data_IF_460221771325
#
_entry.id   IF_460221771325
#
_cell.length_a   1.000
_cell.length_b   1.000
_cell.length_c   1.000
_cell.angle_alpha   90.00
_cell.angle_beta   90.00
_cell.angle_gamma   90.00
#
_symmetry.space_group_name_H-M   'P 1'
#
loop_
_entity.id
_entity.type
_entity.pdbx_description
1 polymer ?
#
# COMPACT_ATOMS: atom_id res chain seq x y z
N UNK A 1 -20.43 8.29 -5.85
CA UNK A 1 -19.49 8.05 -7.51
C UNK A 1 -18.25 7.46 -7.11
N UNK A 2 -17.75 6.41 -8.01
CA UNK A 2 -16.12 6.19 -7.94
C UNK A 2 -15.23 6.41 -8.86
N UNK A 3 -14.09 7.15 -8.88
CA UNK A 3 -13.34 6.95 -9.67
C UNK A 3 -12.29 6.18 -9.82
N UNK A 4 -12.50 5.38 -11.00
CA UNK A 4 -11.56 4.61 -11.13
C UNK A 4 -9.96 4.85 -12.13
N UNK A 5 -8.94 4.01 -11.89
CA UNK A 5 -7.81 4.76 -12.49
C UNK A 5 -6.76 3.55 -12.39
N UNK A 6 -5.99 3.35 -13.98
CA UNK A 6 -4.75 2.04 -13.75
C UNK A 6 -3.83 3.09 -13.33
N UNK A 7 -3.04 1.89 -12.85
CA UNK A 7 -2.21 3.00 -12.11
C UNK A 7 -0.93 2.58 -12.68
N UNK A 8 -0.86 0.65 -13.03
CA UNK A 8 0.48 0.15 -13.93
C UNK A 8 -0.26 -0.78 -14.40
N UNK A 9 0.65 -1.62 -15.30
CA UNK A 9 0.52 -2.44 -15.97
C UNK A 9 1.94 -3.08 -16.71
N UNK A 10 2.04 -4.44 -16.27
CA UNK A 10 3.70 -5.61 -16.43
C UNK A 10 2.98 -6.78 -17.07
N UNK A 11 4.00 -7.57 -16.84
CA UNK A 11 3.82 -8.95 -17.32
C UNK A 11 3.93 -10.38 -16.26
N UNK A 12 3.99 -9.64 -14.76
CA UNK A 12 4.78 -10.54 -13.70
C UNK A 12 4.22 -10.07 -12.47
N UNK A 13 4.38 -11.05 -11.62
CA UNK A 13 3.25 -10.67 -10.20
C UNK A 13 4.86 -10.42 -9.50
N UNK A 14 6.04 -10.21 -9.40
CA UNK A 14 6.99 -9.98 -9.03
C UNK A 14 7.29 -7.91 -9.66
N UNK A 15 6.77 -7.39 -11.25
CA UNK A 15 6.46 -6.71 -11.78
C UNK A 15 5.19 -5.91 -10.67
N UNK A 16 4.54 -6.71 -10.52
CA UNK A 16 3.12 -6.05 -9.49
C UNK A 16 3.83 -5.82 -8.09
N UNK A 17 4.42 -6.52 -7.45
CA UNK A 17 5.20 -6.58 -5.94
C UNK A 17 5.55 -5.51 -5.79
N UNK A 18 6.30 -5.20 -7.03
CA UNK A 18 7.31 -4.28 -7.31
C UNK A 18 6.58 -2.48 -7.18
N UNK A 19 6.20 -2.74 -8.32
CA UNK A 19 4.96 -1.59 -8.36
C UNK A 19 4.72 -0.82 -7.36
N UNK A 20 3.50 -1.90 -6.27
CA UNK A 20 2.91 -1.59 -5.76
C UNK A 20 3.97 -1.18 -4.55
N UNK A 21 5.14 -1.95 -3.82
CA UNK A 21 5.90 -1.72 -3.11
C UNK A 21 6.52 -0.22 -3.57
N UNK A 22 6.75 0.09 -4.49
CA UNK A 22 7.39 1.91 -5.39
C UNK A 22 6.17 2.83 -4.54
N UNK A 23 5.07 2.45 -5.00
CA UNK A 23 3.59 3.22 -4.57
C UNK A 23 3.43 3.56 -3.11
N UNK A 24 3.59 2.61 -2.48
CA UNK A 24 3.13 3.00 -0.81
C UNK A 24 4.16 3.70 0.12
N UNK A 25 5.96 3.30 -0.79
CA UNK A 25 7.09 3.87 -0.55
C UNK A 25 7.08 5.40 -0.53
N UNK A 26 6.43 5.74 -2.04
CA UNK A 26 6.36 6.99 -2.10
C UNK A 26 5.14 7.86 -1.45
N UNK A 27 4.25 7.25 -1.46
CA UNK A 27 3.36 7.73 -0.17
C UNK A 27 3.68 7.79 0.84
N UNK A 28 4.25 7.29 1.38
CA UNK A 28 4.98 7.26 3.10
C UNK A 28 5.95 8.18 2.92
N UNK A 29 6.83 8.17 1.90
CA UNK A 29 7.84 9.15 2.19
C UNK A 29 7.01 10.98 1.78
N UNK A 30 6.13 10.62 1.11
CA UNK A 30 5.43 11.94 1.50
C UNK A 30 4.98 12.58 2.51
N UNK A 31 4.09 11.51 3.11
CA UNK A 31 3.95 11.98 4.65
C UNK A 31 4.84 12.29 5.64
N UNK A 32 6.15 11.80 5.82
CA UNK A 32 7.20 11.62 6.64
C UNK A 32 8.17 13.01 6.17
N UNK A 33 7.72 13.94 4.72
CA UNK A 33 8.22 15.42 4.54
C UNK A 33 7.42 15.98 5.14
N UNK A 34 6.17 15.63 5.32
CA UNK A 34 4.97 16.68 5.99
C UNK A 34 5.55 16.64 6.93
N UNK A 35 5.89 15.63 7.88
CA UNK A 35 5.96 15.73 9.45
C UNK A 35 7.48 15.95 9.37
N UNK A 36 8.34 15.49 8.93
CA UNK A 36 9.41 16.95 8.86
C UNK A 36 9.65 18.21 8.98
N UNK A 37 8.53 18.62 8.24
CA UNK A 37 7.99 20.48 7.90
C UNK A 37 7.62 21.03 8.92
N UNK A 38 6.39 19.93 9.18
CA UNK A 38 5.84 20.47 11.01
C UNK A 38 6.78 20.64 12.02
N UNK A 39 7.55 19.34 12.26
CA UNK A 39 8.31 19.01 13.39
C UNK A 39 9.29 19.86 13.52
N UNK A 40 10.21 20.15 12.50
CA UNK A 40 11.31 21.36 12.61
C UNK A 40 11.29 22.27 13.20
N UNK A 41 11.30 22.49 14.82
CA UNK A 41 11.67 23.76 15.40
C UNK A 41 12.99 24.41 15.30
N UNK A 42 14.38 23.41 15.12
CA UNK A 42 15.34 23.56 15.31
C UNK A 42 16.39 22.45 14.34
N UNK A 43 17.50 23.53 14.15
CA UNK A 43 18.42 22.98 13.30
C UNK A 43 18.78 21.01 13.14
N UNK A 44 19.31 20.78 14.45
CA UNK A 44 19.72 19.73 14.86
C UNK A 44 18.94 18.45 14.99
N UNK A 45 17.43 18.94 14.88
CA UNK A 45 16.96 17.79 13.70
C UNK A 45 16.88 17.09 12.56
N UNK A 46 17.84 17.92 11.55
CA UNK A 46 17.91 17.41 10.25
C UNK A 46 18.54 15.88 10.12
N UNK A 47 19.59 15.89 10.78
CA UNK A 47 20.29 14.30 10.73
C UNK A 47 19.28 13.11 11.05
N UNK A 48 18.28 13.22 12.07
CA UNK A 48 17.46 12.51 12.58
C UNK A 48 16.40 11.85 11.58
N UNK A 49 15.79 13.26 10.76
CA UNK A 49 14.94 12.85 9.76
C UNK A 49 15.48 12.67 8.86
N UNK A 50 16.75 12.82 8.37
CA UNK A 50 17.00 12.15 7.50
C UNK A 50 17.55 10.94 7.03
N UNK A 51 17.93 10.50 8.52
CA UNK A 51 18.06 8.70 8.79
C UNK A 51 17.16 8.48 8.99
N UNK A 52 15.56 8.59 9.53
CA UNK A 52 14.41 8.34 9.04
C UNK A 52 14.00 8.07 7.91
N UNK A 53 14.21 8.82 7.28
CA UNK A 53 13.77 8.96 5.82
C UNK A 53 14.11 8.06 5.25
N UNK A 54 15.49 7.77 5.14
CA UNK A 54 15.94 6.54 4.56
C UNK A 54 15.99 5.21 4.68
N UNK A 55 15.93 5.21 6.11
CA UNK A 55 15.49 3.65 6.78
C UNK A 55 14.12 3.12 6.84
N UNK A 56 13.57 3.93 7.14
CA UNK A 56 11.99 3.77 6.98
C UNK A 56 11.25 3.42 5.77
N UNK A 57 11.86 4.18 5.03
CA UNK A 57 11.60 4.46 3.25
C UNK A 57 11.88 2.87 2.37
N UNK A 58 13.33 2.57 2.54
CA UNK A 58 13.83 1.23 2.15
C UNK A 58 13.09 -0.33 3.17
N UNK A 59 12.91 0.22 4.58
CA UNK A 59 11.86 -1.08 4.46
C UNK A 59 10.64 -1.13 4.91
N UNK A 60 9.76 0.17 4.51
CA UNK A 60 8.41 0.13 3.77
C UNK A 60 8.69 -0.75 2.53
N UNK A 61 9.28 -0.49 1.50
CA UNK A 61 9.75 -0.92 0.37
C UNK A 61 9.75 -2.43 0.34
N UNK A 62 11.09 -2.81 1.16
CA UNK A 62 11.16 -4.28 0.60
C UNK A 62 9.74 -4.96 1.35
N UNK A 63 9.56 -4.66 2.77
CA UNK A 63 7.79 -5.27 3.28
C UNK A 63 7.23 -5.49 2.63
N UNK A 64 6.77 -4.15 1.82
CA UNK A 64 5.48 -3.82 1.00
C UNK A 64 5.34 -5.08 -0.20
N UNK A 65 6.72 -4.74 -0.51
CA UNK A 65 6.93 -6.09 -1.75
C UNK A 65 6.83 -7.34 -1.57
N UNK A 66 7.47 -7.63 -0.85
CA UNK A 66 7.25 -9.20 0.31
C UNK A 66 5.88 -9.84 0.67
N UNK A 67 4.98 -8.46 1.36
CA UNK A 67 3.71 -9.01 1.79
C UNK A 67 3.06 -9.14 0.54
N UNK A 68 3.13 -8.09 -0.54
CA UNK A 68 2.15 -8.49 -1.93
C UNK A 68 2.48 -9.30 -2.26
N UNK A 69 3.76 -9.79 -2.99
CA UNK A 69 4.07 -10.91 -3.37
C UNK A 69 3.90 -12.34 -2.58
N UNK A 70 3.78 -12.57 -1.20
CA UNK A 70 2.81 -13.44 -0.87
C UNK A 70 1.70 -13.41 -0.69
N UNK A 71 0.33 -12.21 -0.72
CA UNK A 71 -0.38 -12.38 -0.90
C UNK A 71 -0.68 -13.31 -2.47
N UNK A 72 -0.08 -13.07 -3.16
CA UNK A 72 -0.30 -13.17 -4.85
C UNK A 72 0.28 -15.19 -4.76
N UNK A 73 1.33 -15.17 -4.61
CA UNK A 73 1.79 -16.60 -4.27
C UNK A 73 1.38 -17.83 -3.48
N UNK A 74 0.74 -17.40 -2.35
CA UNK A 74 -0.02 -17.81 -1.07
C UNK A 74 -1.60 -17.73 -1.29
N UNK A 75 -2.39 -17.39 -2.04
CA UNK A 75 -3.93 -17.06 -2.07
C UNK A 75 -4.83 -17.73 -1.14
N UNK A 76 -4.66 -19.21 -0.85
CA UNK A 76 -5.31 -19.68 0.43
C UNK A 76 -4.75 -19.45 1.58
N UNK A 77 -3.96 -18.51 2.09
CA UNK A 77 -3.26 -18.08 3.32
C UNK A 77 -3.54 -16.75 3.80
N UNK A 78 -4.07 -16.17 2.17
CA UNK A 78 -4.43 -14.49 2.22
C UNK A 78 -5.59 -14.21 1.83
N UNK A 79 -6.52 -14.97 2.30
CA UNK A 79 -8.01 -14.92 1.47
C UNK A 79 -8.79 -13.81 2.34
N UNK A 80 -8.54 -13.02 3.22
CA UNK A 80 -9.20 -11.96 3.47
C UNK A 80 -8.75 -10.84 2.69
N UNK A 81 -7.85 -10.49 1.72
CA UNK A 81 -7.20 -9.38 1.54
C UNK A 81 -7.75 -9.72 -0.34
N UNK A 82 -8.80 -11.25 -0.51
CA UNK A 82 -9.22 -11.31 -1.47
C UNK A 82 -10.61 -10.26 -1.95
N UNK A 83 -11.24 -9.68 -2.81
CA UNK A 83 -12.70 -9.49 -3.14
C UNK A 83 -13.73 -10.84 -3.16
N UNK A 84 -14.40 -10.93 -2.59
CA UNK A 84 -15.58 -11.98 -2.28
C UNK A 84 -16.68 -11.29 -3.64
N UNK A 85 -17.00 -12.38 -3.90
CA UNK A 85 -17.74 -12.26 -5.43
C UNK A 85 -18.83 -13.60 -4.91
N UNK A 86 -20.20 -12.80 -4.27
CA UNK A 86 -21.24 -14.18 -4.03
C UNK A 86 -20.75 -15.59 -3.72
N UNK A 87 -21.35 -16.40 -3.88
CA UNK A 87 -21.90 -18.04 -3.23
C UNK A 87 -20.67 -18.65 -4.46
N UNK A 88 -19.73 -18.35 -5.92
CA UNK A 88 -19.64 -19.11 -6.54
C UNK A 88 -18.25 -19.23 -6.96
N UNK A 89 -17.45 -17.73 -7.13
CA UNK A 89 -16.37 -17.39 -7.16
C UNK A 89 -15.64 -16.08 -6.88
N UNK A 90 -14.80 -16.38 -6.25
CA UNK A 90 -13.64 -15.35 -5.84
C UNK A 90 -12.96 -14.41 -7.19
N UNK A 91 -12.93 -13.64 -7.07
CA UNK A 91 -11.97 -12.65 -8.18
C UNK A 91 -10.90 -12.72 -7.36
N UNK A 92 -9.58 -12.79 -8.42
CA UNK A 92 -8.24 -12.81 -7.89
C UNK A 92 -7.88 -11.74 -7.51
N UNK A 93 -8.66 -10.81 -7.72
CA UNK A 93 -8.34 -9.53 -7.16
C UNK A 93 -8.34 -9.27 -5.61
N UNK A 94 -7.07 -8.84 -5.50
CA UNK A 94 -6.57 -8.56 -4.36
C UNK A 94 -7.45 -6.79 -3.80
N UNK A 95 -7.58 -6.64 -2.66
CA UNK A 95 -8.07 -5.66 -2.37
C UNK A 95 -7.53 -4.72 -0.91
N UNK A 96 -6.73 -3.43 -1.41
CA UNK A 96 -6.33 -2.98 -0.20
C UNK A 96 -6.86 -1.85 -0.28
N UNK A 97 -7.33 -1.56 1.26
CA UNK A 97 -7.63 -0.44 1.77
C UNK A 97 -7.32 -0.01 3.18
N UNK A 98 -7.45 1.45 3.17
CA UNK A 98 -6.77 1.66 4.82
C UNK A 98 -7.28 0.66 6.02
N UNK A 99 -8.34 -0.17 5.78
CA UNK A 99 -8.70 -0.59 6.81
C UNK A 99 -8.51 -2.31 6.67
N UNK A 100 -8.19 -2.78 5.34
CA UNK A 100 -7.76 -4.35 5.25
C UNK A 100 -6.53 -5.10 5.87
N UNK A 101 -6.15 -4.33 6.55
CA UNK A 101 -4.68 -4.91 7.38
C UNK A 101 -3.67 -5.08 6.91
N UNK A 102 -3.83 -4.73 5.53
CA UNK A 102 -2.55 -4.58 4.54
C UNK A 102 -1.21 -3.88 5.27
N UNK A 103 -1.25 -3.16 6.05
CA UNK A 103 -0.56 -1.80 6.14
C UNK A 103 0.50 -2.71 7.60
N UNK A 104 -0.92 -3.46 8.06
CA UNK A 104 -0.22 -3.38 9.24
C UNK A 104 1.03 -4.39 9.40
N UNK A 105 1.94 -4.02 10.21
CA UNK A 105 3.57 -4.55 10.57
C UNK A 105 4.40 -4.53 9.52
N UNK A 106 3.83 -3.46 8.46
CA UNK A 106 4.66 -2.78 7.16
C UNK A 106 6.53 -1.77 8.02
N UNK A 107 6.05 -1.14 9.17
CA UNK A 107 7.36 -0.68 10.06
C UNK A 107 7.16 -1.54 11.62
N UNK A 108 8.20 -1.88 12.32
CA UNK A 108 8.15 -2.51 13.27
C UNK A 108 7.78 -1.13 14.00
N UNK A 109 6.81 -1.60 15.53
CA UNK A 109 6.72 -0.42 16.37
C UNK A 109 5.61 1.16 15.70
N UNK A 110 5.73 0.99 14.02
CA UNK A 110 4.75 2.18 13.84
C UNK A 110 3.87 1.35 12.75
N UNK A 111 2.59 1.90 13.06
CA UNK A 111 1.56 1.88 12.12
C UNK A 111 1.62 2.76 10.71
N UNK A 112 1.58 2.32 9.84
CA UNK A 112 1.37 2.96 8.32
C UNK A 112 0.09 3.36 8.03
N UNK A 113 -0.83 2.72 8.38
CA UNK A 113 -1.87 2.67 7.69
C UNK A 113 -2.60 4.38 7.98
N UNK A 114 -1.95 5.41 8.69
CA UNK A 114 -2.14 6.83 8.68
C UNK A 114 -1.81 7.65 7.76
N UNK A 115 -0.90 7.38 7.23
CA UNK A 115 -0.26 7.40 5.78
C UNK A 115 -1.01 7.46 4.40
N UNK A 116 -1.94 6.41 4.76
CA UNK A 116 -2.91 6.09 3.43
C UNK A 116 -4.36 6.83 3.74
N UNK A 117 -5.06 7.48 2.50
CA UNK A 117 -6.16 8.19 2.42
C UNK A 117 -7.24 7.07 2.60
N UNK A 118 -8.35 7.59 3.22
CA UNK A 118 -9.37 6.62 4.00
C UNK A 118 -10.51 6.23 2.98
N UNK A 119 -10.38 6.81 1.36
CA UNK A 119 -11.44 6.80 0.50
C UNK A 119 -10.27 6.35 -0.31
N UNK A 120 -9.57 5.70 -0.71
CA UNK A 120 -8.77 4.88 -1.66
C UNK A 120 -8.88 3.84 -1.32
N UNK A 121 -8.73 2.89 -2.81
CA UNK A 121 -8.50 1.25 -2.73
C UNK A 121 -7.96 1.37 -3.90
N UNK A 122 -6.88 0.41 -3.27
CA UNK A 122 -5.97 0.05 -4.75
C UNK A 122 -6.22 -1.66 -4.95
N UNK A 123 -6.48 -1.62 -6.00
CA UNK A 123 -6.98 -3.23 -6.61
C UNK A 123 -6.13 -3.91 -7.39
N UNK A 124 -5.03 -5.11 -6.98
CA UNK A 124 -4.12 -5.59 -7.55
C UNK A 124 -4.50 -6.78 -8.37
N UNK A 125 -4.72 -7.10 -9.48
CA UNK A 125 -4.88 -8.10 -10.13
C UNK A 125 -4.23 -9.24 -11.04
N UNK A 126 -3.29 -10.46 -10.14
CA UNK A 126 -2.34 -10.84 -10.53
C UNK A 126 -2.63 -11.34 -11.85
N UNK A 127 -3.83 -12.14 -12.16
CA UNK A 127 -3.96 -12.12 -13.75
C UNK A 127 -3.98 -11.29 -14.81
N UNK A 128 -4.37 -10.04 -14.79
CA UNK A 128 -4.59 -9.39 -15.85
C UNK A 128 -2.90 -8.27 -15.34
N UNK A 129 -2.24 -8.70 -14.77
CA UNK A 129 -1.31 -8.10 -14.38
C UNK A 129 -1.36 -6.46 -14.06
N UNK A 130 -2.00 -6.07 -13.37
CA UNK A 130 -2.54 -4.55 -13.14
C UNK A 130 -2.73 -4.16 -11.75
N UNK A 131 -2.48 -2.80 -11.68
CA UNK A 131 -2.64 -2.12 -10.52
C UNK A 131 -3.85 -1.16 -10.54
N UNK A 132 -4.84 -0.60 -9.74
CA UNK A 132 -5.61 -0.02 -10.16
C UNK A 132 -5.69 1.18 -9.00
N UNK A 133 -6.16 1.94 -8.91
CA UNK A 133 -6.45 2.81 -8.10
C UNK A 133 -8.13 3.49 -8.26
N UNK A 134 -8.68 3.05 -6.88
CA UNK A 134 -10.68 3.00 -6.87
C UNK A 134 -10.14 4.28 -5.75
N UNK A 135 -11.09 5.53 -6.44
CA UNK A 135 -11.18 6.61 -5.57
C UNK A 135 -13.15 6.73 -5.46
N UNK A 136 -13.60 6.96 -4.23
CA UNK A 136 -14.87 7.31 -3.31
C UNK A 136 -14.95 8.43 -2.81
N UNK A 137 -15.46 9.20 -3.45
CA UNK A 137 -16.50 10.02 -2.70
C UNK A 137 -16.43 10.45 -1.27
N UNK A 138 -16.76 9.08 -0.68
CA UNK A 138 -16.79 9.40 1.03
C UNK A 138 -15.96 8.19 1.22
N UNK A 139 -15.71 7.70 2.69
CA UNK A 139 -15.18 7.26 3.44
C UNK A 139 -15.60 5.58 3.45
N UNK A 140 -15.19 4.91 2.93
CA UNK A 140 -15.87 2.93 2.68
C UNK A 140 -14.99 2.54 3.47
N UNK A 141 -15.61 2.06 4.81
CA UNK A 141 -14.84 0.63 5.05
C UNK A 141 -15.48 -0.92 4.39
N UNK A 142 -14.42 -0.97 3.58
CA UNK A 142 -14.52 -2.40 2.82
C UNK A 142 -13.94 -3.52 3.94
#
# INVERSE_FOLDING_TARGET
MSKEELIFSGSTVEELAEAFSELVSRNYLTELNFWRMAAIKEVDDSPYWENRIEEEQKEIKANTYTKTLSIMQYPDRNKQFFKRRGFLRRRHVISITRSSGFYDNLLPRRDVKHTVTANIEYLIDPESFCIKKKTYSEYVRL
#
